data_IF_999551567593
#
_entry.id   IF_999551567593
#
_cell.length_a   1.000
_cell.length_b   1.000
_cell.length_c   1.000
_cell.angle_alpha   90.00
_cell.angle_beta   90.00
_cell.angle_gamma   90.00
#
_symmetry.space_group_name_H-M   'P 1'
#
loop_
_entity.id
_entity.type
_entity.pdbx_description
1 polymer ?
#
# COMPACT_ATOMS: atom_id res chain seq x y z
N UNK A 1 -64.79 43.33 -1.18
CA UNK A 1 -64.75 42.49 -0.14
C UNK A 1 -65.15 41.21 -0.65
N UNK A 2 -64.90 39.82 0.04
CA UNK A 2 -64.31 38.76 -0.90
C UNK A 2 -63.09 38.27 -1.43
N UNK A 3 -62.19 37.53 -0.93
CA UNK A 3 -61.79 36.80 -0.03
C UNK A 3 -60.31 36.22 -0.25
N UNK A 4 -59.93 35.46 0.83
CA UNK A 4 -58.89 34.98 1.45
C UNK A 4 -57.60 34.43 0.43
N UNK A 5 -56.21 34.57 0.93
CA UNK A 5 -54.86 34.22 1.16
C UNK A 5 -55.10 32.56 1.06
N UNK A 6 -53.71 32.30 0.34
CA UNK A 6 -53.80 30.39 0.11
C UNK A 6 -52.43 30.49 0.22
N UNK A 7 -51.64 30.55 1.14
CA UNK A 7 -50.36 30.10 1.08
C UNK A 7 -50.67 28.39 1.09
N UNK A 8 -49.51 27.86 0.25
CA UNK A 8 -49.73 26.27 -0.05
C UNK A 8 -48.16 26.11 0.14
N UNK A 9 -48.04 25.95 0.98
CA UNK A 9 -46.65 24.63 1.34
C UNK A 9 -46.03 24.36 0.19
N UNK A 10 -44.62 24.30 0.11
CA UNK A 10 -43.46 23.89 -0.35
C UNK A 10 -43.45 22.31 -0.02
N UNK A 11 -43.61 21.27 -0.81
CA UNK A 11 -43.88 19.88 -0.44
C UNK A 11 -42.18 19.25 -0.93
N UNK A 12 -41.30 19.31 0.22
CA UNK A 12 -40.03 18.28 -0.08
C UNK A 12 -40.41 16.86 0.28
N UNK A 13 -40.31 15.92 -0.70
CA UNK A 13 -40.30 15.10 -0.75
C UNK A 13 -38.89 14.37 -0.54
N UNK A 14 -39.06 13.72 1.03
CA UNK A 14 -37.78 13.34 1.11
C UNK A 14 -38.20 11.74 2.18
N UNK A 15 -38.19 10.32 1.49
CA UNK A 15 -38.14 9.72 2.35
C UNK A 15 -37.75 8.39 1.08
N UNK A 16 -36.50 7.84 0.88
CA UNK A 16 -35.82 6.96 2.23
C UNK A 16 -36.08 5.70 0.89
N UNK A 17 -34.44 5.32 0.38
CA UNK A 17 -34.59 4.10 0.12
C UNK A 17 -33.07 3.64 0.61
N UNK A 18 -33.50 3.04 1.81
CA UNK A 18 -32.21 2.13 2.50
C UNK A 18 -30.85 2.17 2.95
N UNK A 19 -30.52 2.58 4.33
CA UNK A 19 -29.27 2.07 4.61
C UNK A 19 -29.26 0.76 4.35
N UNK A 20 -28.24 -0.19 4.16
CA UNK A 20 -27.70 -1.29 4.52
C UNK A 20 -25.91 -0.86 5.20
N UNK A 21 -25.67 -0.77 6.20
CA UNK A 21 -25.40 -0.62 7.29
C UNK A 21 -24.01 -1.70 6.94
N UNK A 22 -22.56 -1.61 7.44
CA UNK A 22 -21.17 -1.80 6.13
C UNK A 22 -21.22 -3.21 6.83
N UNK A 23 -21.66 -4.16 5.26
CA UNK A 23 -20.84 -5.43 5.21
C UNK A 23 -19.49 -5.93 4.71
N UNK A 24 -18.44 -3.92 4.34
CA UNK A 24 -17.29 -4.12 3.87
C UNK A 24 -16.39 -3.66 4.99
N UNK A 25 -17.09 -3.36 6.04
CA UNK A 25 -15.54 -2.36 7.38
C UNK A 25 -15.34 -3.80 8.49
N UNK A 26 -16.12 -4.56 8.42
CA UNK A 26 -15.88 -5.61 9.30
C UNK A 26 -14.74 -6.87 8.50
N UNK A 27 -14.05 -6.83 7.14
CA UNK A 27 -13.61 -7.64 6.60
C UNK A 27 -12.17 -7.29 6.53
N UNK A 28 -11.95 -5.94 7.08
CA UNK A 28 -10.72 -5.38 7.52
C UNK A 28 -9.92 -5.90 8.83
N UNK A 29 -10.73 -6.36 9.73
CA UNK A 29 -10.55 -6.15 11.11
C UNK A 29 -9.43 -7.13 11.61
N UNK A 30 -8.76 -7.89 10.89
CA UNK A 30 -7.50 -8.76 11.54
C UNK A 30 -6.45 -9.54 10.43
N UNK A 31 -6.04 -8.14 9.77
CA UNK A 31 -4.49 -8.52 8.85
C UNK A 31 -3.86 -8.97 9.44
N UNK A 32 -2.84 -10.53 9.44
CA UNK A 32 -2.10 -11.30 9.75
C UNK A 32 -1.25 -9.90 10.68
N UNK A 33 -0.52 -10.07 11.85
CA UNK A 33 0.43 -9.02 12.43
C UNK A 33 1.84 -8.99 12.11
N UNK A 34 2.45 -7.82 11.28
CA UNK A 34 3.78 -7.69 10.83
C UNK A 34 4.74 -7.90 11.78
N UNK A 35 4.89 -7.93 13.28
CA UNK A 35 5.59 -7.69 14.46
C UNK A 35 6.36 -9.01 14.03
N UNK A 36 6.40 -9.80 13.59
CA UNK A 36 7.11 -10.66 13.33
C UNK A 36 9.02 -10.67 12.73
N UNK A 37 8.51 -9.08 12.01
CA UNK A 37 9.74 -8.86 10.61
C UNK A 37 10.85 -8.76 11.78
N UNK A 38 10.49 -7.96 12.66
CA UNK A 38 11.28 -7.58 13.92
C UNK A 38 12.42 -8.56 13.81
N UNK A 39 12.05 -9.74 13.96
CA UNK A 39 13.07 -11.31 14.21
C UNK A 39 13.56 -11.09 12.79
N UNK A 40 13.76 -10.42 11.64
CA UNK A 40 13.71 -10.67 10.50
C UNK A 40 15.21 -9.80 10.20
N UNK A 41 14.84 -8.78 10.67
CA UNK A 41 16.14 -7.90 10.52
C UNK A 41 17.64 -7.95 10.22
N UNK A 42 18.35 -7.84 9.45
CA UNK A 42 19.57 -8.15 8.82
C UNK A 42 19.48 -9.30 8.13
N UNK A 43 18.50 -10.36 7.91
CA UNK A 43 18.36 -11.19 6.89
C UNK A 43 17.74 -10.86 5.54
N UNK A 44 18.53 -11.88 4.91
CA UNK A 44 18.32 -11.72 3.48
C UNK A 44 16.94 -12.29 2.97
N UNK A 45 16.12 -11.61 2.00
CA UNK A 45 14.31 -12.18 2.18
C UNK A 45 14.48 -13.33 1.37
N UNK A 46 15.36 -13.75 0.48
CA UNK A 46 15.75 -15.41 -0.12
C UNK A 46 15.96 -16.74 0.77
N UNK A 47 16.80 -16.13 1.92
CA UNK A 47 17.10 -17.43 3.13
C UNK A 47 16.18 -17.65 3.96
N UNK A 48 14.91 -16.96 3.86
CA UNK A 48 13.68 -16.95 4.94
C UNK A 48 12.36 -16.88 4.23
N UNK A 49 12.64 -16.55 2.94
CA UNK A 49 11.57 -16.78 1.93
C UNK A 49 10.50 -16.04 2.16
N UNK A 50 11.14 -14.28 2.39
CA UNK A 50 9.88 -13.38 3.21
C UNK A 50 8.84 -13.10 2.43
N UNK A 51 8.74 -13.15 1.14
CA UNK A 51 7.51 -13.02 -0.03
C UNK A 51 6.65 -14.11 0.22
N UNK A 52 7.06 -15.27 0.49
CA UNK A 52 5.78 -16.48 0.36
C UNK A 52 5.69 -17.00 1.93
N UNK A 53 6.10 -16.37 2.51
CA UNK A 53 5.71 -16.65 3.85
C UNK A 53 4.67 -15.74 4.77
N UNK A 54 4.07 -16.35 5.24
CA UNK A 54 2.80 -15.43 6.39
C UNK A 54 4.00 -14.77 7.48
N UNK A 55 3.66 -13.24 7.62
CA UNK A 55 2.40 -12.73 7.28
C UNK A 55 2.41 -12.05 6.25
N UNK A 56 3.48 -11.97 5.13
CA UNK A 56 3.52 -10.93 3.79
C UNK A 56 2.62 -11.94 2.85
N UNK A 57 2.79 -12.78 3.07
CA UNK A 57 2.30 -13.73 1.37
C UNK A 57 0.76 -13.68 1.14
N UNK A 58 0.31 -13.48 1.74
CA UNK A 58 -1.71 -13.66 2.06
C UNK A 58 -2.15 -11.35 1.38
N UNK A 59 -1.25 -11.40 2.24
CA UNK A 59 -1.25 -10.06 2.46
C UNK A 59 -0.74 -8.94 0.85
N UNK A 60 0.40 -9.34 0.31
CA UNK A 60 1.10 -8.63 -0.83
C UNK A 60 0.47 -9.60 -2.01
N UNK A 61 -0.22 -10.48 -2.02
CA UNK A 61 -1.18 -11.09 -3.39
C UNK A 61 -2.02 -10.17 -2.79
N UNK A 62 -3.23 -10.23 -1.84
CA UNK A 62 -3.97 -9.27 -2.05
C UNK A 62 -4.12 -7.76 -2.47
N UNK A 63 -3.04 -7.28 -2.08
CA UNK A 63 -2.42 -5.69 -2.17
C UNK A 63 -2.57 -5.41 -3.75
N UNK A 64 -1.28 -7.18 -4.26
CA UNK A 64 -0.86 -6.37 -5.38
C UNK A 64 -1.45 -6.81 -7.00
N UNK A 65 -2.79 -8.07 -6.33
CA UNK A 65 -3.34 -8.77 -7.45
C UNK A 65 -2.28 -9.27 -8.56
N UNK A 66 -2.63 -9.33 -9.80
CA UNK A 66 -2.00 -9.42 -11.25
C UNK A 66 -0.30 -9.13 -10.84
N UNK A 67 -0.15 -7.91 -10.39
CA UNK A 67 1.47 -7.72 -10.57
C UNK A 67 2.27 -8.45 -9.07
N UNK A 68 1.93 -9.43 -8.37
CA UNK A 68 2.31 -9.94 -7.13
C UNK A 68 3.79 -10.86 -7.71
N UNK A 69 3.91 -11.11 -8.72
CA UNK A 69 4.56 -11.50 -9.57
C UNK A 69 5.54 -11.53 -10.48
N UNK A 70 5.09 -9.80 -10.37
CA UNK A 70 6.54 -8.84 -11.03
C UNK A 70 7.02 -8.29 -9.70
N UNK A 71 6.28 -8.48 -8.89
CA UNK A 71 7.25 -7.97 -7.39
C UNK A 71 8.38 -8.92 -7.15
N UNK A 72 7.53 -10.11 -7.44
CA UNK A 72 8.69 -10.74 -6.88
C UNK A 72 10.26 -11.25 -7.35
N UNK A 73 9.92 -11.12 -9.03
CA UNK A 73 10.45 -10.96 -9.92
C UNK A 73 11.91 -9.77 -9.59
N UNK A 74 11.08 -8.45 -9.39
CA UNK A 74 11.97 -7.53 -9.00
C UNK A 74 12.46 -7.44 -7.77
N UNK A 75 12.47 -8.40 -6.68
CA UNK A 75 12.80 -8.47 -5.69
C UNK A 75 13.89 -9.75 -5.32
N UNK A 76 14.18 -10.13 -6.76
CA UNK A 76 15.53 -11.25 -6.67
C UNK A 76 16.68 -10.69 -6.30
N UNK A 77 17.01 -9.29 -6.37
CA UNK A 77 18.46 -8.97 -6.25
C UNK A 77 18.19 -7.62 -5.28
N UNK A 78 18.44 -8.16 -3.97
CA UNK A 78 17.66 -7.40 -2.63
C UNK A 78 18.88 -7.36 -1.49
N UNK A 79 19.07 -6.19 -0.98
CA UNK A 79 19.74 -6.32 0.80
C UNK A 79 18.81 -6.79 1.36
N UNK A 80 19.50 -6.97 2.68
CA UNK A 80 18.78 -7.62 4.00
C UNK A 80 17.76 -6.44 4.01
N UNK A 81 16.40 -7.70 5.28
CA UNK A 81 15.45 -6.63 5.57
C UNK A 81 16.04 -5.33 6.50
N UNK A 82 15.48 -4.34 6.49
CA UNK A 82 16.51 -2.90 7.30
C UNK A 82 15.43 -2.55 8.36
N UNK A 83 15.29 -2.23 9.55
CA UNK A 83 14.80 -1.23 9.89
C UNK A 83 15.05 -0.24 10.48
N UNK A 84 14.09 1.40 10.33
CA UNK A 84 14.49 2.40 10.95
C UNK A 84 13.01 3.33 11.54
N UNK A 85 13.10 2.66 12.49
CA UNK A 85 12.51 3.43 13.94
C UNK A 85 11.00 2.05 13.42
N UNK A 86 10.06 2.39 13.06
CA UNK A 86 8.63 1.26 13.10
C UNK A 86 8.53 1.19 12.01
N UNK A 87 9.74 1.11 10.72
CA UNK A 87 9.48 0.92 9.45
C UNK A 87 10.23 -0.23 9.13
N UNK A 88 10.07 -1.77 8.63
CA UNK A 88 10.74 -2.30 8.13
C UNK A 88 10.84 -2.25 6.67
N UNK A 89 12.03 -2.07 6.19
CA UNK A 89 11.86 -2.46 4.35
C UNK A 89 12.99 -2.87 3.59
N UNK A 90 12.62 -3.46 2.77
CA UNK A 90 13.54 -3.88 1.37
C UNK A 90 13.56 -3.23 0.20
N UNK A 91 14.84 -2.81 -0.51
CA UNK A 91 14.67 -1.81 -1.79
C UNK A 91 14.62 -3.70 -2.86
N UNK A 92 14.78 -3.78 -3.96
CA UNK A 92 15.29 -4.49 -4.85
C UNK A 92 14.94 -4.40 -6.37
N UNK A 93 15.44 -4.98 -6.92
CA UNK A 93 15.50 -4.84 -8.48
C UNK A 93 15.46 -6.32 -9.26
N UNK A 94 15.06 -6.51 -10.44
CA UNK A 94 15.57 -7.38 -11.57
C UNK A 94 16.96 -7.40 -11.89
N UNK A 95 17.08 -8.61 -12.08
CA UNK A 95 18.37 -9.21 -12.41
C UNK A 95 19.05 -7.97 -13.57
N UNK A 96 20.25 -7.63 -13.99
CA UNK A 96 20.51 -6.54 -14.75
C UNK A 96 19.59 -5.66 -15.31
N UNK A 97 18.58 -5.28 -14.49
CA UNK A 97 17.25 -4.40 -14.68
C UNK A 97 17.00 -3.19 -14.19
N UNK A 98 18.14 -2.76 -12.81
CA UNK A 98 18.50 -1.79 -12.03
C UNK A 98 17.95 -0.60 -12.92
N UNK A 99 16.47 -0.03 -12.37
CA UNK A 99 16.22 1.78 -13.35
C UNK A 99 15.24 1.37 -14.02
N UNK A 100 14.43 -0.01 -14.55
CA UNK A 100 13.73 -0.25 -15.12
C UNK A 100 12.81 -0.91 -14.42
N UNK A 101 13.51 -1.72 -13.47
CA UNK A 101 12.48 -3.11 -12.89
C UNK A 101 12.84 -2.92 -11.38
N UNK A 102 12.43 -2.12 -10.62
CA UNK A 102 12.49 -2.31 -9.52
C UNK A 102 11.23 -2.29 -8.20
N UNK A 103 11.31 -2.72 -7.51
CA UNK A 103 10.67 -2.78 -5.65
C UNK A 103 11.35 -2.34 -5.13
N UNK A 104 10.12 -1.35 -3.72
CA UNK A 104 10.20 -1.27 -2.45
C UNK A 104 9.33 -1.31 -1.72
N UNK A 105 9.66 -2.97 -0.60
CA UNK A 105 8.76 -2.92 0.69
C UNK A 105 8.64 -2.23 1.74
N UNK A 106 7.54 -2.18 2.22
CA UNK A 106 7.59 -1.68 3.51
C UNK A 106 6.44 -1.72 4.42
N UNK A 107 7.10 -2.24 5.73
CA UNK A 107 5.87 -2.54 6.34
C UNK A 107 6.31 -1.42 7.97
N UNK A 108 4.74 -0.70 7.97
CA UNK A 108 4.81 -0.20 9.12
C UNK A 108 4.62 -1.11 10.49
N UNK A 109 5.04 -1.47 11.21
CA UNK A 109 5.14 -2.34 12.59
C UNK A 109 3.49 -2.16 13.34
N UNK A 110 4.00 -1.06 14.08
CA UNK A 110 2.68 -0.78 15.35
C UNK A 110 1.11 -0.94 14.16
N UNK A 111 1.42 -0.53 13.14
CA UNK A 111 -0.22 0.48 12.68
C UNK A 111 -0.07 -0.72 12.16
N UNK A 112 0.35 -2.12 11.19
CA UNK A 112 0.39 -3.38 11.04
C UNK A 112 0.02 -2.97 9.98
N UNK A 113 0.48 -2.22 8.73
CA UNK A 113 0.26 -1.43 7.33
C UNK A 113 1.45 -1.85 6.84
N UNK A 114 1.48 -2.37 5.03
CA UNK A 114 2.18 -2.34 4.23
C UNK A 114 1.78 -1.17 2.78
N UNK A 115 3.41 -0.86 2.47
CA UNK A 115 3.52 -0.48 1.63
C UNK A 115 4.71 -1.03 0.22
N UNK A 116 3.68 -0.65 -1.20
CA UNK A 116 5.25 -1.32 -2.17
C UNK A 116 4.98 -0.21 -3.22
N UNK A 117 6.01 0.33 -3.59
CA UNK A 117 5.93 0.85 -4.67
C UNK A 117 7.00 -0.40 -5.81
N UNK A 118 6.61 -0.43 -7.07
CA UNK A 118 6.38 -1.28 -8.14
C UNK A 118 7.12 -0.68 -9.44
N UNK A 119 8.06 -0.61 -9.59
CA UNK A 119 8.55 0.05 -10.94
C UNK A 119 8.35 -1.07 -12.49
N UNK A 120 7.49 -1.22 -12.94
CA UNK A 120 7.80 -2.05 -14.18
C UNK A 120 8.07 -1.44 -15.69
N UNK A 121 8.43 -1.65 -16.62
CA UNK A 121 8.66 -0.98 -17.59
C UNK A 121 8.91 0.95 -17.51
N UNK A 122 10.05 1.27 -16.29
CA UNK A 122 10.33 2.02 -15.82
C UNK A 122 9.27 3.15 -15.41
N UNK A 123 8.23 2.68 -15.18
CA UNK A 123 6.52 3.30 -14.50
C UNK A 123 6.85 2.62 -13.08
N UNK A 124 6.89 3.62 -12.43
CA UNK A 124 6.68 3.37 -10.66
C UNK A 124 5.06 3.75 -10.36
N UNK A 125 4.95 2.44 -9.62
CA UNK A 125 3.23 2.54 -9.35
C UNK A 125 3.65 2.22 -8.16
N UNK A 126 2.38 2.93 -6.86
CA UNK A 126 2.37 3.03 -5.28
C UNK A 126 1.00 2.15 -5.28
N UNK A 127 1.18 0.95 -4.22
CA UNK A 127 0.65 0.21 -3.45
C UNK A 127 0.41 0.73 -2.03
N UNK A 128 -0.78 0.70 -1.63
CA UNK A 128 -0.64 0.80 -0.48
C UNK A 128 -1.83 -0.19 0.32
N UNK A 129 -2.23 -0.60 1.69
CA UNK A 129 -3.25 -0.93 2.59
C UNK A 129 -3.98 0.06 2.84
N UNK A 130 -5.21 0.85 3.34
CA UNK A 130 -5.84 1.96 3.59
C UNK A 130 -5.27 2.47 5.45
N UNK A 131 -5.19 3.70 4.93
CA UNK A 131 -4.45 4.44 5.95
C UNK A 131 -3.86 5.38 5.69
N UNK A 132 -3.28 5.92 7.04
CA UNK A 132 -2.87 7.01 6.60
C UNK A 132 -1.21 7.22 6.07
N UNK A 133 -0.29 7.90 5.22
CA UNK A 133 0.72 7.60 4.74
C UNK A 133 1.87 7.53 6.01
N UNK A 134 3.02 5.99 5.74
CA UNK A 134 3.83 6.01 6.13
C UNK A 134 4.79 6.78 5.99
N UNK A 135 5.48 7.08 7.12
CA UNK A 135 6.63 8.33 6.95
C UNK A 135 7.89 7.72 6.56
N UNK A 136 8.50 7.65 5.87
CA UNK A 136 9.57 6.95 4.76
C UNK A 136 10.81 7.23 5.64
N UNK A 137 11.45 6.22 5.66
CA UNK A 137 13.04 6.14 6.20
C UNK A 137 13.66 7.32 5.32
N UNK A 138 14.84 7.56 5.44
CA UNK A 138 15.32 9.07 4.71
C UNK A 138 15.83 8.60 3.35
N UNK A 139 16.66 6.86 3.12
CA UNK A 139 17.03 6.09 2.76
C UNK A 139 15.96 6.04 1.11
N UNK A 140 14.56 5.73 1.91
CA UNK A 140 13.68 5.63 0.84
C UNK A 140 12.98 6.26 0.12
N UNK A 141 12.83 7.72 1.11
CA UNK A 141 12.54 8.89 0.52
C UNK A 141 13.36 9.32 -0.25
N UNK A 142 14.61 9.34 -0.41
CA UNK A 142 15.68 9.17 -1.47
C UNK A 142 15.62 8.48 -2.86
N UNK A 143 15.34 7.19 -2.51
CA UNK A 143 15.06 6.85 -3.96
C UNK A 143 13.94 6.65 -4.49
N UNK A 144 12.93 6.82 -3.36
CA UNK A 144 11.39 7.11 -4.38
C UNK A 144 11.47 8.88 -5.13
N UNK A 145 11.92 9.60 -4.99
CA UNK A 145 12.56 10.85 -4.89
C UNK A 145 13.43 11.03 -6.79
N UNK A 146 14.47 9.73 -6.60
CA UNK A 146 15.13 9.60 -7.79
C UNK A 146 14.67 8.89 -8.83
N UNK A 147 13.85 8.02 -8.67
CA UNK A 147 13.23 7.16 -9.59
C UNK A 147 11.93 7.41 -9.90
N UNK A 148 11.13 8.70 -9.37
CA UNK A 148 10.12 9.16 -9.71
C UNK A 148 10.44 9.82 -11.24
N UNK A 149 10.03 9.62 -12.85
CA UNK A 149 10.34 10.50 -13.48
C UNK A 149 10.44 12.17 -13.20
N UNK A 150 11.59 12.91 -13.36
CA UNK A 150 11.26 14.44 -12.90
C UNK A 150 10.38 14.72 -13.32
N UNK A 151 9.75 15.40 -12.32
CA UNK A 151 7.98 16.29 -11.83
C UNK A 151 9.20 17.60 -13.27
N UNK A 152 8.74 17.71 -14.16
CA UNK A 152 9.40 19.21 -14.92
C UNK A 152 10.70 19.14 -15.55
N UNK A 153 10.76 18.82 -16.93
CA UNK A 153 12.13 19.00 -18.28
C UNK A 153 10.52 19.61 -19.17
N UNK A 154 10.33 20.88 -18.98
CA UNK A 154 9.32 21.30 -19.93
C UNK A 154 7.89 21.35 -19.83
#
# INVERSE_FOLDING_TARGET
>A
MTILLAMSVMSIYACSSQQTPPEQATALATAPSLASLKNFVGKYPAEIKLWESPPLQGRLRALLGEHYQKFLVNMQVTGPLIADGNVAYVTGNKPHSGGSEAAIFLAEIESNRIHVWLMVNEIMTEYHEPGPRIKLPREVETMVNEMQPMKGAN
#
